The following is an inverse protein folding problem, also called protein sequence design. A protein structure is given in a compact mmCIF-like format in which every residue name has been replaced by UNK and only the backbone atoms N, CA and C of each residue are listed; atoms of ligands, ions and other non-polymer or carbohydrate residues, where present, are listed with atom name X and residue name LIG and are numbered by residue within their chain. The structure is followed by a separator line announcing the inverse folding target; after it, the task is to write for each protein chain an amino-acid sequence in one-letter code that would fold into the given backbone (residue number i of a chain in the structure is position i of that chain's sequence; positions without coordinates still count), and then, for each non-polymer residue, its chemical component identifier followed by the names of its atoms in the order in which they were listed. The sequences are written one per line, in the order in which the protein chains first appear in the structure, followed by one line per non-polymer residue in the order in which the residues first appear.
data_IF_562229602355
#
_entry.id   IF_562229602355
#
_cell.length_a   1.000
_cell.length_b   1.000
_cell.length_c   1.000
_cell.angle_alpha   90.00
_cell.angle_beta   90.00
_cell.angle_gamma   90.00
#
_symmetry.space_group_name_H-M   'P 1'
#
loop_
_entity.id
_entity.type
_entity.pdbx_description
1 polymer ?
#
# COMPACT_ATOMS: atom_id res chain seq x y z
N UNK A 1 1.23 23.74 5.33
CA UNK A 1 2.00 22.38 4.73
C UNK A 1 3.09 21.87 4.02
N UNK A 2 3.45 20.65 5.49
CA UNK A 2 5.09 20.56 4.53
C UNK A 2 5.83 19.72 3.46
N UNK A 3 4.61 19.33 3.13
CA UNK A 3 4.40 18.48 1.73
C UNK A 3 3.67 19.20 0.20
N UNK A 4 3.66 20.69 0.49
CA UNK A 4 3.00 20.71 -0.87
C UNK A 4 1.71 20.25 -1.35
N UNK A 5 1.51 19.68 -0.75
CA UNK A 5 -0.52 19.01 -1.14
C UNK A 5 -1.59 19.74 -0.69
N UNK A 6 -2.08 19.98 -1.91
CA UNK A 6 -3.52 20.79 -1.57
C UNK A 6 -4.51 20.12 -1.20
N UNK A 7 -5.37 20.08 0.23
CA UNK A 7 -6.31 19.05 0.38
C UNK A 7 -7.53 19.83 0.61
N UNK A 8 -8.13 19.43 -0.11
CA UNK A 8 -9.92 19.82 0.13
C UNK A 8 -10.37 19.45 1.55
N UNK A 9 -10.50 20.07 3.09
CA UNK A 9 -10.91 19.84 3.87
C UNK A 9 -12.30 19.99 4.05
N UNK A 10 -12.77 21.04 3.01
CA UNK A 10 -14.16 21.29 3.34
C UNK A 10 -14.84 20.14 2.55
N UNK A 11 -14.46 19.55 1.43
CA UNK A 11 -15.01 18.28 0.83
C UNK A 11 -15.19 17.08 2.00
N UNK A 12 -14.05 16.70 2.27
CA UNK A 12 -13.88 15.74 3.28
C UNK A 12 -14.98 16.12 4.51
N UNK A 13 -14.85 16.76 4.78
CA UNK A 13 -15.77 17.25 6.09
C UNK A 13 -17.28 16.82 5.30
N UNK A 14 -17.74 17.35 4.14
CA UNK A 14 -18.75 17.21 3.87
C UNK A 14 -19.04 15.64 3.36
N UNK A 15 -18.16 15.21 2.95
CA UNK A 15 -18.32 13.52 2.72
C UNK A 15 -18.98 13.15 3.99
N UNK A 16 -17.67 13.08 4.90
CA UNK A 16 -17.87 12.76 6.19
C UNK A 16 -19.27 12.84 7.12
N UNK A 17 -20.10 14.11 7.30
CA UNK A 17 -21.14 14.57 7.37
C UNK A 17 -22.02 13.92 6.38
N UNK A 18 -21.99 13.84 5.60
CA UNK A 18 -23.57 12.82 4.57
C UNK A 18 -23.35 10.72 4.57
N UNK A 19 -21.93 10.98 5.00
CA UNK A 19 -21.80 9.04 5.08
C UNK A 19 -22.51 9.47 7.03
N UNK A 20 -22.22 9.80 8.05
CA UNK A 20 -22.76 10.22 9.42
C UNK A 20 -24.13 10.15 9.28
N UNK A 21 -24.84 11.12 8.42
CA UNK A 21 -26.25 11.36 8.08
C UNK A 21 -26.93 9.75 7.45
N UNK A 22 -26.56 9.36 6.48
CA UNK A 22 -27.15 8.39 5.83
C UNK A 22 -27.09 6.77 6.91
N UNK A 23 -26.01 7.03 7.30
CA UNK A 23 -25.63 5.96 8.63
C UNK A 23 -27.19 5.90 9.78
N UNK A 24 -27.27 7.16 10.41
CA UNK A 24 -28.64 7.21 10.94
C UNK A 24 -30.00 7.17 10.22
N UNK A 25 -29.96 7.44 9.35
CA UNK A 25 -31.30 7.34 8.49
C UNK A 25 -31.59 5.70 8.49
N UNK A 26 -30.27 5.31 7.96
CA UNK A 26 -30.45 4.11 8.15
C UNK A 26 -31.10 2.71 9.18
N UNK A 27 -30.06 3.50 10.00
CA UNK A 27 -30.41 2.64 11.49
C UNK A 27 -31.96 3.09 11.79
N UNK A 28 -32.22 4.11 11.31
CA UNK A 28 -33.93 4.60 11.80
C UNK A 28 -34.78 3.44 11.59
N UNK A 29 -34.37 3.71 9.97
CA UNK A 29 -35.71 2.66 9.13
C UNK A 29 -35.23 1.38 9.17
N UNK A 30 -34.29 1.10 9.76
CA UNK A 30 -33.88 -0.53 10.31
C UNK A 30 -34.61 -0.86 11.32
N UNK A 31 -34.95 0.28 12.43
CA UNK A 31 -35.28 0.03 13.66
C UNK A 31 -36.80 0.24 13.32
N UNK A 32 -37.28 0.60 12.39
CA UNK A 32 -39.02 0.74 12.41
C UNK A 32 -39.51 -0.13 11.66
N UNK A 33 -38.17 -0.71 10.50
CA UNK A 33 -39.08 -1.67 10.00
C UNK A 33 -38.92 -3.31 10.76
N UNK A 34 -37.60 -3.41 11.78
CA UNK A 34 -37.46 -4.33 13.55
C UNK A 34 -39.33 -4.36 13.97
N UNK A 35 -39.53 -2.94 14.36
CA UNK A 35 -40.75 -2.48 15.01
C UNK A 35 -42.05 -3.37 14.36
N UNK A 36 -42.22 -2.69 12.87
CA UNK A 36 -43.30 -3.23 12.01
C UNK A 36 -43.41 -4.77 12.32
N UNK A 37 -42.00 -5.31 11.75
CA UNK A 37 -41.96 -6.80 11.86
C UNK A 37 -42.45 -7.66 13.36
N UNK A 38 -42.39 -6.81 14.51
CA UNK A 38 -42.43 -7.27 16.28
C UNK A 38 -44.10 -7.25 16.14
N UNK A 39 -44.59 -5.99 15.04
CA UNK A 39 -46.00 -5.77 15.50
C UNK A 39 -46.64 -7.24 14.90
N UNK A 40 -46.30 -8.35 14.16
CA UNK A 40 -46.75 -8.96 13.03
C UNK A 40 -48.50 -8.44 12.57
N UNK A 41 -48.59 -7.08 12.25
CA UNK A 41 -49.33 -6.88 11.41
C UNK A 41 -49.63 -6.66 10.04
N UNK A 42 -50.27 -7.59 9.79
CA UNK A 42 -50.37 -7.82 8.13
C UNK A 42 -50.63 -6.34 7.24
N UNK A 43 -51.39 -5.54 7.43
CA UNK A 43 -51.69 -4.56 7.47
C UNK A 43 -50.33 -3.05 7.05
N UNK A 44 -49.43 -3.56 7.36
CA UNK A 44 -47.86 -3.10 7.60
C UNK A 44 -47.05 -3.37 6.20
N UNK A 45 -47.41 -4.57 5.56
CA UNK A 45 -46.52 -5.32 5.01
C UNK A 45 -46.20 -4.66 3.65
N UNK A 46 -47.02 -3.60 3.38
CA UNK A 46 -46.83 -2.40 2.32
C UNK A 46 -45.96 -1.77 2.54
N UNK A 47 -45.56 -1.25 3.72
CA UNK A 47 -45.11 -0.54 4.74
C UNK A 47 -43.42 -0.87 4.83
N UNK A 48 -43.45 -1.75 4.88
CA UNK A 48 -42.46 -3.02 5.11
C UNK A 48 -40.93 -2.87 4.07
N UNK A 49 -42.58 -3.40 2.97
CA UNK A 49 -41.35 -3.45 1.66
C UNK A 49 -40.89 -1.85 1.04
N UNK A 50 -41.86 -0.85 1.15
CA UNK A 50 -40.99 0.48 0.55
C UNK A 50 -40.11 1.11 1.97
N UNK A 51 -40.18 1.06 3.03
CA UNK A 51 -38.72 0.70 3.93
C UNK A 51 -37.45 0.02 3.53
N UNK A 52 -37.61 -1.21 3.15
CA UNK A 52 -36.35 -1.90 2.30
C UNK A 52 -36.11 -1.43 0.96
N UNK A 53 -36.89 -0.89 0.30
CA UNK A 53 -36.22 -0.17 -1.04
C UNK A 53 -35.56 0.83 -0.44
N UNK A 54 -36.30 1.74 0.61
CA UNK A 54 -35.29 2.96 1.15
C UNK A 54 -33.95 2.68 1.74
N UNK A 55 -33.95 1.74 3.00
CA UNK A 55 -32.86 1.22 3.05
C UNK A 55 -31.90 0.95 2.08
N UNK A 56 -31.85 -0.05 1.20
CA UNK A 56 -31.39 -0.34 0.05
C UNK A 56 -30.69 0.83 -0.84
N UNK A 57 -31.76 1.80 -1.03
CA UNK A 57 -31.32 3.27 -1.69
C UNK A 57 -30.06 3.96 -0.48
N UNK A 58 -30.70 4.27 0.59
CA UNK A 58 -29.25 4.74 1.74
C UNK A 58 -28.31 3.90 1.16
N UNK A 59 -28.41 2.49 1.55
CA UNK A 59 -27.19 1.88 1.55
C UNK A 59 -25.99 2.07 0.43
N UNK A 60 -26.55 2.26 -0.68
CA UNK A 60 -26.13 2.36 -2.14
C UNK A 60 -25.43 4.23 -2.14
N UNK A 61 -26.06 4.86 -1.94
CA UNK A 61 -25.62 5.99 -1.29
C UNK A 61 -24.73 6.18 -0.41
N UNK A 62 -24.79 5.71 0.65
CA UNK A 62 -23.60 5.69 1.96
C UNK A 62 -22.48 5.20 1.29
N UNK A 63 -22.40 3.79 0.19
CA UNK A 63 -21.29 3.38 -0.12
C UNK A 63 -20.75 3.80 -0.93
N UNK A 64 -21.06 4.89 -1.84
CA UNK A 64 -21.01 5.58 -2.94
C UNK A 64 -19.59 6.93 -2.37
N UNK A 65 -20.41 7.60 -0.99
CA UNK A 65 -19.81 8.65 -0.57
C UNK A 65 -18.59 8.29 0.50
N UNK A 66 -18.78 6.45 0.90
CA UNK A 66 -17.66 6.26 1.75
C UNK A 66 -16.68 5.79 0.72
N UNK A 67 -16.93 5.22 -0.27
CA UNK A 67 -15.80 4.92 -1.15
C UNK A 67 -15.00 6.23 -1.59
N UNK A 68 -15.85 7.40 -1.50
CA UNK A 68 -15.09 8.71 -2.32
C UNK A 68 -14.57 8.88 -0.86
N UNK A 69 -14.69 9.24 -0.04
CA UNK A 69 -14.30 10.10 1.59
C UNK A 69 -12.41 8.99 1.23
N UNK A 70 -12.64 7.43 0.95
CA UNK A 70 -11.90 6.62 1.41
C UNK A 70 -10.58 6.94 0.37
N UNK A 71 -10.91 6.70 -0.64
CA UNK A 71 -10.42 7.36 -1.95
C UNK A 71 -9.96 8.58 -1.50
N UNK A 72 -9.93 9.53 -1.12
CA UNK A 72 -9.64 11.01 -0.83
C UNK A 72 -8.65 10.67 0.19
N UNK A 73 -9.19 9.98 1.24
CA UNK A 73 -8.11 10.12 2.97
C UNK A 73 -7.05 9.22 2.46
N UNK A 74 -6.87 7.77 1.63
CA UNK A 74 -5.95 7.03 1.28
C UNK A 74 -5.14 7.44 0.75
N UNK A 75 -4.84 8.55 -0.43
CA UNK A 75 -4.39 9.56 -0.77
C UNK A 75 -2.95 10.22 -0.17
N UNK A 76 -3.95 10.99 0.95
CA UNK A 76 -3.62 11.52 1.80
C UNK A 76 -1.99 11.47 2.35
N UNK A 77 -0.87 11.67 1.95
CA UNK A 77 0.03 11.28 3.09
C UNK A 77 0.54 11.66 4.47
N UNK A 78 0.94 10.87 5.06
CA UNK A 78 0.93 10.90 6.66
C UNK A 78 2.03 12.33 7.32
N UNK A 79 1.29 12.67 8.02
CA UNK A 79 2.38 13.98 8.64
C UNK A 79 3.62 13.59 9.26
N UNK A 80 4.59 14.29 8.67
CA UNK A 80 5.81 14.39 9.05
C UNK A 80 6.14 14.65 10.27
N UNK A 81 7.53 14.11 10.96
CA UNK A 81 7.87 14.65 12.08
C UNK A 81 8.62 16.33 11.72
N UNK A 82 8.25 17.05 13.12
CA UNK A 82 8.40 18.22 13.64
C UNK A 82 9.63 18.26 13.02
N UNK A 83 10.70 17.58 12.89
CA UNK A 83 12.11 18.17 12.64
C UNK A 83 12.49 17.96 10.94
N UNK A 84 11.78 17.29 10.77
CA UNK A 84 11.73 17.29 9.27
C UNK A 84 11.40 18.97 8.44
N UNK A 85 12.64 19.09 7.37
CA UNK A 85 12.54 20.73 7.39
C UNK A 85 11.71 20.44 6.16
N UNK A 86 10.69 21.56 5.73
CA UNK A 86 9.82 22.27 4.70
C UNK A 86 10.57 22.06 3.33
N UNK A 87 10.23 21.34 2.58
CA UNK A 87 11.21 21.49 1.04
C UNK A 87 10.40 20.59 -0.19
N UNK A 88 10.76 21.36 -1.27
CA UNK A 88 10.19 20.37 -2.14
C UNK A 88 10.83 18.94 -3.21
N UNK A 89 11.94 18.89 -2.92
CA UNK A 89 12.39 17.88 -3.48
C UNK A 89 13.71 17.79 -2.25
N UNK A 90 15.04 16.73 -2.59
CA UNK A 90 15.59 16.56 -1.62
C UNK A 90 17.33 17.60 -1.57
N UNK A 91 17.00 18.20 -2.69
CA UNK A 91 18.14 19.53 -2.23
C UNK A 91 17.48 20.61 -0.71
N UNK A 92 16.45 20.16 -0.51
CA UNK A 92 15.69 20.76 1.10
C UNK A 92 16.53 19.87 1.93
N UNK A 93 17.03 19.11 1.72
CA UNK A 93 17.46 17.76 3.24
C UNK A 93 18.29 18.71 3.58
N UNK A 94 18.21 18.36 5.20
CA UNK A 94 19.68 19.01 5.90
C UNK A 94 20.51 18.01 6.44
N UNK A 95 21.72 17.72 6.41
CA UNK A 95 22.25 16.34 7.09
C UNK A 95 22.45 16.72 8.87
N UNK A 96 21.90 15.87 9.22
CA UNK A 96 21.66 15.63 10.82
C UNK A 96 23.50 15.51 11.03
N UNK A 97 23.87 13.86 10.26
CA UNK A 97 25.10 13.87 11.18
C UNK A 97 26.50 13.13 9.83
N UNK A 98 27.35 13.17 9.86
CA UNK A 98 28.15 12.80 9.07
C UNK A 98 29.62 11.87 10.00
N UNK A 99 29.68 10.41 9.53
CA UNK A 99 30.28 9.70 9.87
C UNK A 99 31.52 9.28 9.42
N UNK A 100 33.01 9.33 9.63
CA UNK A 100 34.12 8.59 8.76
C UNK A 100 34.58 9.47 7.99
N UNK A 101 35.32 9.28 6.93
CA UNK A 101 36.15 10.12 6.20
C UNK A 101 35.84 9.51 4.52
N UNK A 102 35.18 10.10 3.49
CA UNK A 102 35.70 9.54 2.68
C UNK A 102 36.53 9.64 1.56
N UNK A 103 36.89 8.28 1.26
CA UNK A 103 38.80 8.12 0.59
C UNK A 103 38.48 8.95 -0.28
N UNK A 104 39.98 9.63 -0.73
CA UNK A 104 39.99 9.96 -2.36
C UNK A 104 41.07 9.57 -2.84
N UNK A 105 39.81 8.24 -3.85
CA UNK A 105 41.37 7.30 -4.63
C UNK A 105 41.96 8.77 -5.65
N UNK A 106 43.18 7.99 -6.23
CA UNK A 106 43.91 8.73 -6.95
C UNK A 106 43.79 7.99 -8.14
N UNK A 107 42.78 7.58 -8.35
CA UNK A 107 41.88 7.00 -10.29
C UNK A 107 40.66 7.19 -9.90
N UNK A 108 39.84 7.15 -10.84
CA UNK A 108 38.47 7.23 -11.25
C UNK A 108 38.05 6.01 -10.62
N UNK A 109 36.87 5.84 -9.40
CA UNK A 109 36.32 4.65 -8.89
C UNK A 109 35.07 4.31 -9.82
N UNK A 110 34.73 2.97 -10.10
CA UNK A 110 34.02 2.21 -10.91
C UNK A 110 32.48 2.14 -10.05
N UNK A 111 31.60 2.29 -10.40
CA UNK A 111 30.29 1.36 -10.12
C UNK A 111 30.37 0.49 -10.00
N UNK A 112 29.56 0.04 -8.46
CA UNK A 112 29.05 -1.53 -8.26
C UNK A 112 28.45 -2.58 -9.65
N UNK A 113 27.90 -1.90 -10.39
CA UNK A 113 27.30 -2.57 -11.39
C UNK A 113 28.60 -2.99 -12.66
N UNK A 114 29.40 -1.78 -12.96
CA UNK A 114 30.31 -1.68 -13.87
C UNK A 114 31.30 -2.71 -13.18
N UNK A 115 31.87 -2.92 -11.65
CA UNK A 115 32.75 -4.00 -11.46
C UNK A 115 32.41 -5.27 -11.84
N UNK A 116 30.55 -5.47 -11.41
CA UNK A 116 30.11 -6.61 -11.52
C UNK A 116 30.10 -7.28 -13.19
N UNK A 117 30.12 -6.48 -14.28
CA UNK A 117 30.30 -7.32 -15.10
C UNK A 117 31.72 -6.96 -15.76
N UNK A 118 32.83 -6.51 -15.43
CA UNK A 118 34.03 -6.36 -15.27
C UNK A 118 34.76 -7.96 -14.85
N UNK A 119 33.79 -8.04 -14.05
CA UNK A 119 34.33 -9.29 -13.00
C UNK A 119 33.45 -10.56 -13.78
N UNK A 120 32.50 -10.39 -14.45
CA UNK A 120 31.68 -11.41 -14.98
C UNK A 120 30.95 -12.31 -14.54
N UNK A 121 30.36 -11.56 -13.44
CA UNK A 121 29.71 -12.10 -11.69
C UNK A 121 28.00 -11.25 -12.18
N UNK A 122 27.92 -9.99 -12.88
CA UNK A 122 26.55 -9.47 -13.45
C UNK A 122 26.33 -9.01 -14.75
N UNK A 123 25.22 -9.80 -15.23
CA UNK A 123 24.87 -10.34 -17.03
C UNK A 123 23.59 -9.43 -17.19
N UNK A 124 23.65 -8.06 -17.33
CA UNK A 124 22.09 -7.28 -17.60
C UNK A 124 21.72 -7.81 -19.17
N UNK A 125 22.60 -8.07 -20.18
CA UNK A 125 21.71 -8.53 -21.10
C UNK A 125 20.84 -9.97 -21.23
N UNK A 126 22.15 -10.39 -20.25
CA UNK A 126 20.95 -11.84 -20.19
C UNK A 126 19.76 -11.53 -19.53
N UNK A 127 19.47 -10.60 -18.83
CA UNK A 127 18.52 -10.21 -18.09
C UNK A 127 17.52 -9.63 -19.14
N UNK A 128 17.80 -8.58 -19.52
CA UNK A 128 17.11 -7.90 -20.81
C UNK A 128 16.25 -8.85 -22.01
N UNK A 129 17.18 -9.74 -22.17
CA UNK A 129 16.59 -11.09 -23.00
C UNK A 129 15.57 -11.50 -22.62
N UNK A 130 15.82 -12.29 -21.03
CA UNK A 130 15.04 -12.89 -21.03
C UNK A 130 13.62 -12.12 -19.64
N UNK A 131 13.62 -11.34 -19.35
CA UNK A 131 13.26 -10.26 -18.48
C UNK A 131 12.36 -9.17 -18.67
N UNK A 132 13.48 -8.35 -19.22
CA UNK A 132 13.06 -6.72 -19.58
C UNK A 132 14.54 -6.28 -18.92
N UNK A 133 14.65 -5.11 -19.34
CA UNK A 133 15.08 -3.95 -18.72
C UNK A 133 15.09 -3.46 -17.25
N UNK A 134 15.86 -3.48 -16.07
CA UNK A 134 16.34 -3.22 -15.13
C UNK A 134 15.86 -4.67 -14.07
N UNK A 135 16.26 -5.72 -14.95
CA UNK A 135 16.93 -7.12 -14.32
C UNK A 135 17.91 -7.31 -14.23
N UNK A 136 18.38 -8.06 -13.41
CA UNK A 136 19.90 -8.37 -13.69
C UNK A 136 19.97 -9.74 -13.04
N UNK A 137 21.10 -10.86 -13.81
CA UNK A 137 21.52 -11.98 -13.43
C UNK A 137 22.68 -11.90 -12.57
N UNK A 138 22.72 -12.53 -11.23
CA UNK A 138 23.87 -12.85 -10.51
C UNK A 138 24.70 -13.84 -10.33
N UNK A 139 26.00 -14.19 -10.71
CA UNK A 139 26.40 -15.62 -11.29
C UNK A 139 28.06 -15.49 -10.16
N UNK A 140 27.96 -16.58 -10.32
CA UNK A 140 29.18 -17.64 -9.73
C UNK A 140 29.62 -17.28 -8.08
N UNK A 141 30.11 -16.47 -7.71
CA UNK A 141 30.62 -16.11 -6.27
C UNK A 141 30.08 -14.84 -6.11
N UNK A 142 29.66 -14.44 -6.76
CA UNK A 142 29.09 -12.92 -6.06
C UNK A 142 27.50 -13.58 -5.74
N UNK A 143 26.60 -14.63 -6.26
CA UNK A 143 25.61 -15.19 -6.18
C UNK A 143 25.82 -16.22 -4.98
N UNK A 144 26.78 -16.74 -4.18
CA UNK A 144 27.19 -17.60 -3.41
C UNK A 144 26.88 -16.05 -2.15
N UNK A 145 28.06 -15.34 -2.56
CA UNK A 145 28.28 -13.96 -1.30
C UNK A 145 26.43 -13.56 -0.76
N UNK A 146 25.70 -13.75 -2.25
CA UNK A 146 23.86 -12.70 -1.94
C UNK A 146 23.84 -13.85 -1.02
N UNK A 147 23.68 -14.96 -1.20
CA UNK A 147 22.94 -16.00 -0.58
C UNK A 147 23.58 -16.85 0.81
N UNK A 148 25.19 -16.30 0.70
CA UNK A 148 25.65 -16.40 2.19
C UNK A 148 24.96 -15.14 3.19
N UNK A 149 25.18 -13.77 2.55
CA UNK A 149 24.51 -12.66 3.21
C UNK A 149 23.13 -12.94 3.90
N UNK A 150 22.08 -13.40 2.98
CA UNK A 150 20.82 -13.72 3.40
C UNK A 150 20.73 -14.85 4.58
N UNK A 151 21.41 -15.96 4.40
CA UNK A 151 21.49 -16.91 5.72
C UNK A 151 21.69 -16.20 6.82
N UNK A 152 23.35 -15.22 6.72
CA UNK A 152 23.65 -14.66 8.09
C UNK A 152 22.60 -13.67 8.59
N UNK A 153 22.17 -12.92 7.54
CA UNK A 153 21.23 -12.40 8.17
C UNK A 153 19.68 -12.57 8.90
N UNK A 154 19.35 -14.18 8.16
CA UNK A 154 18.24 -14.47 9.02
C UNK A 154 18.85 -14.86 10.34
N UNK A 155 19.79 -15.34 9.82
CA UNK A 155 20.23 -16.59 11.34
C UNK A 155 21.05 -15.85 12.83
N UNK A 156 21.40 -14.35 12.16
CA UNK A 156 21.49 -13.45 13.44
C UNK A 156 20.23 -12.88 13.69
N UNK A 157 19.30 -12.84 13.10
CA UNK A 157 17.28 -12.19 13.49
C UNK A 157 17.14 -13.31 14.64
N UNK A 158 17.03 -14.64 14.16
CA UNK A 158 16.34 -15.77 14.68
C UNK A 158 17.29 -16.05 16.04
N UNK A 159 18.49 -16.08 16.06
CA UNK A 159 19.35 -16.38 17.23
C UNK A 159 19.84 -15.65 18.05
N UNK A 160 19.94 -14.70 17.88
CA UNK A 160 20.70 -13.22 18.48
C UNK A 160 19.24 -12.28 18.99
N UNK A 161 18.29 -12.05 18.16
CA UNK A 161 17.39 -11.14 18.26
C UNK A 161 15.94 -11.14 18.20
N UNK A 162 15.82 -12.81 18.75
CA UNK A 162 14.64 -13.55 18.96
C UNK A 162 13.44 -13.05 17.83
N UNK A 163 13.80 -13.14 16.92
CA UNK A 163 12.72 -13.37 15.77
C UNK A 163 12.35 -14.91 15.60
N UNK A 164 11.41 -15.27 15.51
CA UNK A 164 10.73 -16.51 14.37
C UNK A 164 11.41 -15.92 12.95
N UNK A 165 11.32 -16.99 12.29
CA UNK A 165 11.49 -17.21 10.52
C UNK A 165 10.26 -17.76 10.05
N UNK A 166 9.74 -16.68 9.57
CA UNK A 166 8.40 -17.70 8.80
C UNK A 166 8.68 -17.57 6.91
N UNK A 167 8.34 -18.78 6.62
CA UNK A 167 8.12 -18.83 4.71
C UNK A 167 6.72 -18.55 4.29
N UNK A 168 6.36 -17.41 4.32
CA UNK A 168 5.06 -16.40 3.62
C UNK A 168 5.03 -17.43 1.88
N UNK A 169 3.71 -17.29 1.59
CA UNK A 169 3.54 -17.38 0.19
C UNK A 169 4.26 -16.04 -0.82
N UNK A 170 4.60 -16.65 -2.22
CA UNK A 170 5.00 -15.19 -2.30
C UNK A 170 3.70 -13.95 -3.60
N UNK A 171 2.91 -14.47 -2.79
CA UNK A 171 1.49 -14.08 -3.43
C UNK A 171 0.71 -13.46 -2.41
N UNK A 172 0.45 -12.29 -2.36
CA UNK A 172 -0.27 -11.46 -1.90
C UNK A 172 -1.82 -10.71 -2.53
N UNK A 173 -2.50 -10.28 -1.64
CA UNK A 173 -4.11 -9.89 -1.88
C UNK A 173 -3.58 -8.54 -1.97
N UNK A 174 -4.64 -7.81 -2.82
CA UNK A 174 -4.93 -6.62 -2.90
C UNK A 174 -5.17 -5.85 -1.27
N UNK A 175 -5.76 -6.37 -0.46
CA UNK A 175 -5.78 -5.87 1.09
C UNK A 175 -4.44 -5.92 1.50
N UNK A 176 -3.73 -6.90 1.80
CA UNK A 176 -2.66 -7.62 1.95
C UNK A 176 -1.69 -5.90 1.50
N UNK A 177 -1.32 -5.42 0.40
CA UNK A 177 -0.91 -4.48 -0.32
C UNK A 177 -1.13 -3.32 0.29
N UNK A 178 -2.67 -2.89 0.00
CA UNK A 178 -3.17 -1.80 1.03
C UNK A 178 -2.44 -1.78 2.42
N UNK A 179 -2.73 -2.54 2.88
CA UNK A 179 -2.05 -3.00 4.63
C UNK A 179 -1.08 -2.73 4.69
N UNK A 180 0.03 -3.02 4.01
CA UNK A 180 1.40 -2.63 4.59
C UNK A 180 1.83 -1.50 3.20
N UNK A 181 1.02 -0.70 3.05
CA UNK A 181 1.36 0.67 2.10
C UNK A 181 1.60 0.70 1.20
N UNK A 182 1.63 -0.27 0.07
CA UNK A 182 1.86 -0.86 -1.62
C UNK A 182 0.88 0.00 -1.88
N UNK A 183 -0.35 -0.15 -1.94
CA UNK A 183 -1.43 0.50 -2.41
C UNK A 183 -2.19 1.71 -1.61
N UNK A 184 -2.40 2.52 -2.56
CA UNK A 184 -2.52 2.71 -3.59
C UNK A 184 -1.59 3.26 -4.60
N UNK A 185 -0.55 4.17 -3.80
CA UNK A 185 0.01 4.56 -3.77
C UNK A 185 1.47 4.26 -5.13
N UNK A 186 1.61 3.09 -5.06
CA UNK A 186 2.57 2.40 -6.22
C UNK A 186 2.26 1.17 -6.97
N UNK A 187 0.92 1.64 -6.91
CA UNK A 187 -0.32 0.45 -7.88
C UNK A 187 0.83 -0.11 -9.43
N UNK A 188 1.62 1.39 -9.83
CA UNK A 188 2.22 0.78 -11.33
C UNK A 188 3.48 0.12 -11.31
N UNK A 189 3.92 0.11 -9.75
CA UNK A 189 5.27 -0.12 -9.30
C UNK A 189 5.24 -1.97 -8.99
N UNK A 190 3.52 -2.45 -9.17
CA UNK A 190 3.47 -3.80 -8.35
C UNK A 190 3.10 -4.57 -9.93
N UNK A 191 3.80 -5.74 -9.65
CA UNK A 191 3.55 -6.89 -10.15
C UNK A 191 1.95 -7.97 -10.15
N UNK A 192 1.54 -7.31 -10.96
CA UNK A 192 -0.49 -7.45 -10.81
C UNK A 192 -0.38 -9.18 -11.92
N UNK A 193 -0.65 -10.15 -11.10
CA UNK A 193 -1.10 -11.47 -11.40
C UNK A 193 -2.11 -11.62 -11.95
N UNK A 194 -2.66 -11.70 -13.70
CA UNK A 194 -3.83 -12.20 -14.07
C UNK A 194 -4.13 -13.72 -13.88
N UNK A 195 -5.38 -14.15 -12.82
CA UNK A 195 -5.54 -15.23 -12.80
C UNK A 195 -7.14 -15.00 -13.31
N UNK A 196 -7.33 -16.01 -14.15
CA UNK A 196 -8.63 -16.68 -15.06
C UNK A 196 -9.60 -16.65 -13.99
N UNK A 197 -10.71 -16.16 -13.51
CA UNK A 197 -11.99 -15.88 -13.09
C UNK A 197 -11.98 -15.34 -11.22
N UNK A 198 -10.91 -14.57 -11.58
CA UNK A 198 -11.19 -13.91 -9.88
C UNK A 198 -11.18 -12.46 -10.07
N UNK A 199 -12.61 -11.76 -9.37
CA UNK A 199 -12.48 -10.73 -8.84
C UNK A 199 -11.39 -9.82 -8.32
N UNK A 200 -10.69 -10.68 -7.33
CA UNK A 200 -9.30 -10.09 -6.49
C UNK A 200 -7.98 -10.24 -7.28
N UNK A 201 -7.74 -8.78 -7.09
CA UNK A 201 -6.63 -8.79 -7.11
C UNK A 201 -5.58 -9.28 -6.50
N UNK A 202 -4.53 -9.87 -7.10
CA UNK A 202 -3.40 -10.67 -6.47
C UNK A 202 -2.17 -10.16 -6.96
N UNK A 203 -0.97 -10.34 -6.34
CA UNK A 203 0.24 -9.32 -6.23
C UNK A 203 1.33 -10.30 -6.57
N UNK A 204 2.41 -10.48 -7.15
CA UNK A 204 3.85 -10.78 -6.61
C UNK A 204 4.83 -10.37 -5.70
N UNK A 205 5.15 -10.73 -4.46
CA UNK A 205 6.01 -10.07 -3.60
C UNK A 205 7.26 -10.50 -3.36
#
# INVERSE_FOLDING_TARGET
NKRFIEIDVDKILSLDENNREYIQQRELLEKEKKDISKSKDQSLFEKSKKITVEIDNISKLQASVKNELETILSSIPNIPHPDVPTGKDENSNVEISKSGTIPNFKFKPKSHYELGEDLNMLDFDLATKTTGSRFVFVKDKLAMLERALSNFMLDTHVNTNGYEEISPPLIATDATMYGTGQLPKFDNDQFELKLDDSSDRKFLI
#
